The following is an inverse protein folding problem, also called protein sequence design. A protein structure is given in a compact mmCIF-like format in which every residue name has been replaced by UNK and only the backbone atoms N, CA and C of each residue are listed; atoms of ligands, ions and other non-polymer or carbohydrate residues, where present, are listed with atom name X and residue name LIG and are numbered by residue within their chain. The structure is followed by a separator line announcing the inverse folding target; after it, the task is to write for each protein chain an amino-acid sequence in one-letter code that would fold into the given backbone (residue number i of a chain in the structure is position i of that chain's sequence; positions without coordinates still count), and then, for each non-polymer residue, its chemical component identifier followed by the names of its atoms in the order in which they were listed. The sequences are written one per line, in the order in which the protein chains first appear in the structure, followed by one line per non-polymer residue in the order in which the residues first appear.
data_IF_596882018967
#
_entry.id   IF_596882018967
#
_cell.length_a   1.000
_cell.length_b   1.000
_cell.length_c   1.000
_cell.angle_alpha   90.00
_cell.angle_beta   90.00
_cell.angle_gamma   90.00
#
_symmetry.space_group_name_H-M   'P 1'
#
loop_
_entity.id
_entity.type
_entity.pdbx_description
1 polymer ?
#
# COMPACT_ATOMS: atom_id res chain seq x y z
N UNK A 1 5.46 -39.70 40.65
CA UNK A 1 6.54 -39.21 39.36
C UNK A 1 5.85 -39.17 37.94
N UNK A 2 5.54 -40.23 37.51
CA UNK A 2 5.07 -40.80 35.75
C UNK A 2 3.91 -40.03 35.49
N UNK A 3 3.01 -39.91 36.62
CA UNK A 3 1.59 -39.13 36.75
C UNK A 3 1.61 -38.06 36.29
N UNK A 4 2.62 -37.57 37.07
CA UNK A 4 2.50 -35.85 37.04
C UNK A 4 3.35 -35.30 35.75
N UNK A 5 4.35 -35.73 34.89
CA UNK A 5 5.07 -35.63 33.68
C UNK A 5 3.95 -36.17 33.06
N UNK A 6 2.92 -37.38 32.73
CA UNK A 6 2.18 -37.37 31.72
C UNK A 6 1.02 -36.06 31.86
N UNK A 7 0.38 -35.62 33.31
CA UNK A 7 -0.45 -34.41 33.08
C UNK A 7 0.42 -32.71 32.75
N UNK A 8 1.43 -32.93 32.75
CA UNK A 8 2.56 -31.64 32.32
C UNK A 8 2.48 -31.79 30.65
N UNK A 9 2.65 -32.73 29.95
CA UNK A 9 2.90 -33.16 28.52
C UNK A 9 1.15 -33.00 27.93
N UNK A 10 0.09 -33.28 29.00
CA UNK A 10 -1.10 -33.39 28.30
C UNK A 10 -1.37 -31.87 28.53
N UNK A 11 -0.96 -31.09 29.26
CA UNK A 11 -1.24 -29.58 29.78
C UNK A 11 -0.79 -29.10 28.81
N UNK A 12 0.62 -29.19 28.67
CA UNK A 12 0.99 -28.73 27.21
C UNK A 12 0.49 -29.05 25.60
N UNK A 13 0.00 -29.78 25.63
CA UNK A 13 -0.49 -30.16 24.13
C UNK A 13 -2.24 -29.53 24.23
N UNK A 14 -2.72 -29.39 25.06
CA UNK A 14 -4.23 -28.73 25.28
C UNK A 14 -4.06 -27.14 25.29
N UNK A 15 -2.64 -27.03 25.98
CA UNK A 15 -2.76 -25.33 25.66
C UNK A 15 -2.03 -24.91 24.22
N UNK A 16 -1.38 -25.97 24.03
CA UNK A 16 -1.05 -25.71 22.17
C UNK A 16 -2.33 -25.49 21.57
N UNK A 17 -2.93 -26.59 21.49
CA UNK A 17 -4.55 -26.82 21.18
C UNK A 17 -5.43 -25.48 20.82
N UNK A 18 -5.68 -25.05 22.63
CA UNK A 18 -6.62 -23.79 22.78
C UNK A 18 -5.41 -22.47 22.17
N UNK A 19 -4.74 -22.45 21.68
CA UNK A 19 -4.11 -21.18 21.49
C UNK A 19 -5.02 -20.79 20.50
N UNK A 20 -5.57 -19.32 20.72
CA UNK A 20 -6.35 -18.78 19.30
C UNK A 20 -5.64 -18.23 18.14
N UNK A 21 -6.37 -18.68 17.14
CA UNK A 21 -5.60 -18.43 15.94
C UNK A 21 -5.06 -16.86 16.06
N UNK A 22 -4.15 -16.28 15.64
CA UNK A 22 -4.02 -15.38 15.64
C UNK A 22 -5.29 -14.53 13.84
N UNK A 23 -5.91 -13.60 14.41
CA UNK A 23 -6.90 -12.81 13.61
C UNK A 23 -6.08 -12.09 12.16
N UNK A 24 -6.64 -12.68 11.40
CA UNK A 24 -5.85 -12.21 9.82
C UNK A 24 -6.45 -11.29 9.50
N UNK A 25 -5.69 -9.97 9.38
CA UNK A 25 -6.30 -8.73 8.54
C UNK A 25 -7.05 -8.95 7.38
N UNK A 26 -7.87 -8.19 7.40
CA UNK A 26 -8.80 -8.30 5.66
C UNK A 26 -8.28 -7.84 4.88
N UNK A 27 -8.18 -7.92 3.64
CA UNK A 27 -7.69 -6.73 2.39
C UNK A 27 -8.82 -6.07 2.45
N UNK A 28 -8.33 -4.13 2.52
CA UNK A 28 -9.14 -3.58 1.84
C UNK A 28 -9.99 -3.92 0.73
N UNK A 29 -11.39 -3.53 0.79
CA UNK A 29 -12.08 -3.61 -0.37
C UNK A 29 -11.88 -2.35 -1.68
N UNK A 30 -11.97 -2.26 -2.90
CA UNK A 30 -11.96 -1.29 -3.44
C UNK A 30 -12.90 0.15 -2.93
N UNK A 31 -14.10 -0.26 -2.64
CA UNK A 31 -15.19 0.42 -2.31
C UNK A 31 -14.58 1.14 -0.84
N UNK A 32 -13.46 1.07 -0.24
CA UNK A 32 -13.08 1.87 0.93
C UNK A 32 -12.04 3.24 0.49
N UNK A 33 -11.54 3.13 -0.78
CA UNK A 33 -10.96 4.01 -1.06
C UNK A 33 -11.28 4.99 -1.21
N UNK A 34 -11.47 5.99 -0.81
CA UNK A 34 -11.79 7.53 -1.21
C UNK A 34 -10.74 8.48 -2.37
N UNK A 35 -11.71 8.46 -3.65
CA UNK A 35 -10.82 9.41 -4.65
C UNK A 35 -11.23 10.35 -4.93
N UNK A 36 -10.88 11.74 -4.81
CA UNK A 36 -11.21 13.05 -5.88
C UNK A 36 -12.13 12.55 -7.03
N UNK A 37 -13.23 12.37 -7.33
CA UNK A 37 -13.86 12.43 -8.53
C UNK A 37 -13.97 13.37 -9.27
N UNK A 38 -14.36 13.60 -10.85
CA UNK A 38 -14.61 14.78 -11.30
C UNK A 38 -15.97 14.49 -11.31
N UNK A 39 -16.48 15.88 -11.04
CA UNK A 39 -18.26 16.02 -11.25
C UNK A 39 -18.56 17.12 -12.82
N UNK A 40 -19.48 16.92 -13.53
CA UNK A 40 -19.91 18.11 -14.31
C UNK A 40 -19.74 19.28 -13.78
N UNK A 41 -18.52 20.10 -14.50
CA UNK A 41 -18.90 21.45 -14.07
C UNK A 41 -17.79 21.72 -13.27
N UNK A 42 -17.34 20.89 -12.71
CA UNK A 42 -15.67 20.98 -12.12
C UNK A 42 -14.95 21.64 -12.83
N UNK A 43 -13.93 22.75 -12.96
CA UNK A 43 -13.06 24.19 -13.23
C UNK A 43 -11.49 23.37 -13.09
N UNK A 44 -11.20 23.33 -14.36
CA UNK A 44 -9.93 23.21 -15.05
C UNK A 44 -8.58 24.11 -14.66
N UNK A 45 -7.69 23.44 -13.61
CA UNK A 45 -6.83 24.02 -13.26
C UNK A 45 -5.90 24.51 -14.41
N UNK A 46 -5.81 26.04 -14.25
CA UNK A 46 -4.57 26.38 -15.40
C UNK A 46 -3.44 27.28 -14.69
N UNK A 47 -2.29 26.54 -15.18
CA UNK A 47 -1.14 26.66 -14.65
C UNK A 47 -0.61 27.97 -15.42
N UNK A 48 0.34 28.91 -14.27
CA UNK A 48 1.03 29.85 -15.42
C UNK A 48 2.55 30.22 -14.30
N UNK A 49 3.76 29.69 -14.88
CA UNK A 49 4.72 29.59 -14.29
C UNK A 49 5.04 28.26 -13.20
N UNK A 50 5.96 28.58 -12.15
CA UNK A 50 6.48 27.32 -11.48
C UNK A 50 5.08 27.64 -10.29
N UNK A 51 4.43 26.28 -10.04
CA UNK A 51 3.10 25.95 -9.02
C UNK A 51 3.34 24.91 -8.65
N UNK A 52 2.98 24.96 -7.12
CA UNK A 52 2.55 23.63 -6.33
C UNK A 52 1.26 23.19 -6.69
N UNK A 53 0.83 22.15 -7.61
CA UNK A 53 -0.06 21.63 -8.03
C UNK A 53 -0.56 19.86 -6.04
N UNK A 54 -1.67 20.84 -5.40
CA UNK A 54 -2.06 20.00 -4.40
C UNK A 54 -3.45 19.01 -5.16
N UNK A 55 -3.93 19.71 -5.84
CA UNK A 55 -5.58 19.39 -6.12
C UNK A 55 -5.55 18.77 -7.79
N UNK A 56 -6.17 17.40 -8.11
CA UNK A 56 -5.86 16.33 -8.15
C UNK A 56 -6.91 15.42 -8.39
N UNK A 57 -7.54 15.14 -9.74
CA UNK A 57 -8.92 14.50 -9.83
C UNK A 57 -8.37 13.03 -10.36
N UNK A 58 -9.35 12.06 -10.43
CA UNK A 58 -8.78 10.88 -10.84
C UNK A 58 -9.95 10.63 -11.94
N UNK A 59 -9.51 10.09 -13.21
CA UNK A 59 -10.22 10.12 -13.94
C UNK A 59 -10.44 8.76 -14.43
N UNK A 60 -10.09 7.85 -13.72
CA UNK A 60 -9.99 6.79 -13.77
C UNK A 60 -9.19 5.54 -12.72
N UNK A 61 -9.71 4.32 -12.57
CA UNK A 61 -9.09 3.61 -11.86
C UNK A 61 -9.37 2.31 -12.49
N UNK A 62 -7.83 1.43 -12.45
CA UNK A 62 -7.79 -0.04 -12.86
C UNK A 62 -6.98 -0.84 -12.19
N UNK A 63 -7.04 -2.12 -12.84
CA UNK A 63 -5.96 -3.07 -12.17
C UNK A 63 -5.85 -3.03 -10.77
N UNK A 64 -6.70 -2.70 -9.95
CA UNK A 64 -6.94 -3.04 -8.54
C UNK A 64 -6.48 -4.64 -8.01
N UNK A 65 -5.18 -5.00 -7.39
CA UNK A 65 -5.55 -6.11 -7.03
C UNK A 65 -4.43 -6.14 -5.66
N UNK A 66 -4.53 -7.05 -4.49
CA UNK A 66 -3.79 -7.22 -3.52
C UNK A 66 -3.19 -8.63 -3.43
N UNK A 67 -2.08 -8.53 -2.73
CA UNK A 67 -1.03 -9.48 -2.79
C UNK A 67 -0.89 -9.40 -0.89
N UNK A 68 -0.69 -11.12 -0.81
CA UNK A 68 -0.38 -10.94 0.94
C UNK A 68 1.15 -10.60 1.08
N UNK A 69 1.07 -9.75 2.38
CA UNK A 69 2.24 -9.70 3.09
C UNK A 69 2.37 -11.20 4.07
N UNK A 70 4.01 -12.18 3.77
CA UNK A 70 3.54 -13.01 4.92
C UNK A 70 4.92 -13.37 5.34
N UNK A 71 4.62 -13.00 6.63
CA UNK A 71 5.41 -13.25 8.13
C UNK A 71 5.83 -15.21 8.05
N UNK A 72 7.27 -15.54 7.68
CA UNK A 72 7.47 -16.66 8.64
C UNK A 72 8.02 -17.10 9.62
N UNK A 73 7.21 -17.53 10.81
CA UNK A 73 7.37 -17.98 12.33
C UNK A 73 7.77 -19.00 11.94
N UNK A 74 9.03 -19.44 12.65
CA UNK A 74 9.74 -20.52 12.89
C UNK A 74 9.26 -20.90 14.15
N UNK A 75 8.83 -22.39 14.29
CA UNK A 75 8.20 -23.24 15.66
C UNK A 75 9.21 -24.54 16.07
N UNK A 76 8.60 -24.78 16.40
CA UNK A 76 9.65 -25.99 17.32
C UNK A 76 9.54 -27.07 15.97
N UNK A 77 8.08 -27.49 15.91
CA UNK A 77 7.97 -28.57 14.47
C UNK A 77 7.79 -28.20 13.01
N UNK A 78 8.94 -26.73 12.90
CA UNK A 78 8.33 -26.22 12.08
C UNK A 78 8.00 -24.73 11.58
N UNK A 79 8.13 -24.69 9.76
CA UNK A 79 7.75 -22.80 10.07
C UNK A 79 6.54 -22.89 9.27
N UNK A 80 5.57 -22.18 10.12
CA UNK A 80 4.46 -21.47 9.92
C UNK A 80 4.33 -19.74 9.20
N UNK A 81 3.88 -19.85 8.31
CA UNK A 81 3.03 -18.91 7.10
C UNK A 81 2.17 -18.33 7.49
N UNK A 82 2.44 -17.26 8.26
CA UNK A 82 0.90 -16.04 8.59
C UNK A 82 0.66 -14.77 7.57
N UNK A 83 -0.19 -14.22 7.22
CA UNK A 83 -0.79 -13.15 6.38
C UNK A 83 -0.67 -12.19 7.70
N UNK A 84 0.41 -11.45 7.59
CA UNK A 84 0.45 -9.88 8.24
C UNK A 84 -0.15 -8.65 7.92
N UNK A 85 -0.15 -8.88 6.58
CA UNK A 85 -0.87 -7.49 5.93
C UNK A 85 -0.90 -8.07 4.66
N UNK A 86 -1.47 -6.77 3.71
CA UNK A 86 -1.97 -6.81 1.89
C UNK A 86 -1.16 -5.68 1.29
N UNK A 87 -0.06 -5.89 -0.03
CA UNK A 87 -0.30 -4.85 -0.86
C UNK A 87 -1.35 -4.69 -1.69
N UNK A 88 -0.92 -3.24 -2.00
CA UNK A 88 -2.23 -2.76 -2.51
C UNK A 88 -1.72 -2.35 -3.76
N UNK A 89 -2.67 -3.10 -5.18
CA UNK A 89 -1.38 -2.31 -6.47
C UNK A 89 -3.06 -1.61 -7.46
N UNK A 90 -2.61 -0.42 -7.99
CA UNK A 90 -3.87 0.09 -8.62
C UNK A 90 -3.39 0.84 -9.57
N UNK A 91 -3.94 1.08 -10.98
CA UNK A 91 -3.57 2.01 -11.68
C UNK A 91 -4.36 2.64 -11.96
N UNK A 92 -3.91 4.61 -11.81
CA UNK A 92 -4.60 5.32 -11.91
C UNK A 92 -4.07 6.04 -12.62
N UNK A 93 -5.50 6.82 -13.59
CA UNK A 93 -5.75 8.04 -14.68
C UNK A 93 -6.05 9.21 -13.77
N UNK A 94 -4.86 10.22 -13.29
CA UNK A 94 -5.08 11.35 -12.81
C UNK A 94 -5.19 12.61 -14.05
N UNK A 95 -6.41 13.46 -13.42
CA UNK A 95 -5.80 14.90 -14.34
C UNK A 95 -5.11 16.05 -13.46
N UNK A 96 -4.47 16.22 -13.76
CA UNK A 96 -3.35 17.55 -12.76
C UNK A 96 -3.99 19.09 -13.03
N UNK A 97 -3.77 19.23 -14.31
CA UNK A 97 -3.89 20.48 -15.06
C UNK A 97 -4.09 20.62 -16.46
N UNK A 98 -4.37 21.56 -16.91
CA UNK A 98 -4.15 22.10 -18.11
C UNK A 98 -2.99 23.39 -18.91
N UNK A 99 -1.89 23.08 -19.50
CA UNK A 99 -1.13 23.80 -19.67
C UNK A 99 -0.32 23.45 -19.07
N UNK A 100 0.50 22.73 -18.80
CA UNK A 100 1.67 22.28 -18.13
C UNK A 100 2.93 22.12 -19.19
N UNK A 101 4.01 22.28 -19.13
CA UNK A 101 5.11 22.23 -19.67
C UNK A 101 6.18 21.35 -19.42
N UNK A 102 6.29 21.19 -17.78
CA UNK A 102 7.29 20.18 -17.30
C UNK A 102 6.76 19.75 -16.17
N UNK A 103 7.09 19.16 -15.68
CA UNK A 103 6.54 18.52 -14.26
C UNK A 103 8.38 18.25 -13.74
N UNK A 104 8.44 19.06 -12.75
CA UNK A 104 9.79 19.29 -12.15
C UNK A 104 9.84 18.14 -10.43
N UNK A 105 8.97 17.79 -9.80
CA UNK A 105 8.92 17.56 -9.02
C UNK A 105 7.87 16.60 -8.43
N UNK A 106 7.69 15.85 -7.66
CA UNK A 106 6.74 14.89 -7.40
C UNK A 106 7.03 14.15 -5.66
N UNK A 107 5.77 14.36 -5.07
CA UNK A 107 5.81 14.63 -3.92
C UNK A 107 4.53 13.77 -3.40
N UNK A 108 4.83 12.40 -1.87
CA UNK A 108 3.92 11.88 -1.28
C UNK A 108 3.77 12.38 -0.12
N UNK A 109 3.13 12.81 0.33
CA UNK A 109 2.82 13.69 1.69
C UNK A 109 4.28 14.34 2.20
N UNK A 110 5.18 14.52 2.91
CA UNK A 110 6.66 15.33 3.02
C UNK A 110 7.66 14.64 2.16
N UNK A 111 7.46 13.60 1.79
CA UNK A 111 8.68 12.97 1.33
C UNK A 111 8.64 13.13 -1.01
N UNK A 112 9.67 13.59 -1.07
CA UNK A 112 10.22 13.68 -2.34
C UNK A 112 10.04 12.05 -3.19
N UNK A 113 9.53 11.66 -3.73
CA UNK A 113 9.40 11.18 -4.80
C UNK A 113 9.85 11.24 -5.77
N UNK A 114 10.47 11.79 -6.60
CA UNK A 114 11.30 12.73 -7.78
C UNK A 114 11.31 13.80 -7.89
N UNK A 115 12.32 13.86 -8.49
CA UNK A 115 12.99 15.32 -9.15
C UNK A 115 13.48 15.20 -10.42
N UNK A 116 13.07 16.12 -11.68
CA UNK A 116 13.71 16.43 -12.58
C UNK A 116 13.30 17.01 -13.46
N UNK A 117 12.79 16.49 -14.42
CA UNK A 117 12.44 17.35 -15.66
C UNK A 117 11.42 16.18 -16.50
N UNK A 118 10.07 16.27 -16.55
CA UNK A 118 9.65 15.32 -17.87
C UNK A 118 8.56 16.21 -18.52
N UNK A 119 9.14 16.66 -19.61
CA UNK A 119 8.09 17.44 -20.69
C UNK A 119 6.01 16.52 -20.82
N UNK A 120 5.48 17.37 -20.85
CA UNK A 120 4.11 17.53 -20.95
C UNK A 120 4.16 16.74 -22.40
N UNK A 121 4.84 16.36 -23.11
CA UNK A 121 4.75 15.78 -24.81
C UNK A 121 5.02 13.93 -23.91
N UNK A 122 4.94 14.06 -22.86
CA UNK A 122 4.41 12.44 -22.22
C UNK A 122 6.35 11.53 -22.17
N UNK A 123 5.95 10.37 -21.31
CA UNK A 123 7.11 9.93 -20.75
C UNK A 123 6.91 8.76 -20.18
N UNK A 124 7.83 8.10 -19.42
CA UNK A 124 7.64 6.99 -18.50
C UNK A 124 8.55 7.27 -17.52
N UNK A 125 7.97 7.42 -16.30
CA UNK A 125 9.31 7.93 -14.59
C UNK A 125 8.93 6.25 -14.14
N UNK A 126 9.86 6.15 -13.72
CA UNK A 126 9.30 4.68 -12.81
C UNK A 126 10.12 5.25 -11.84
N UNK A 127 9.79 5.22 -10.52
CA UNK A 127 9.88 6.00 -8.98
C UNK A 127 10.15 4.38 -8.49
N UNK A 128 10.98 3.98 -7.48
CA UNK A 128 11.49 3.16 -6.71
C UNK A 128 11.85 3.74 -5.79
N UNK A 129 10.96 4.09 -4.71
CA UNK A 129 11.80 4.18 -3.19
C UNK A 129 10.91 3.73 -2.19
N UNK A 130 11.28 2.55 -1.42
CA UNK A 130 10.62 2.36 -0.28
C UNK A 130 10.30 3.04 1.09
N UNK A 131 9.21 2.85 1.01
CA UNK A 131 8.60 3.64 2.84
C UNK A 131 7.91 4.87 1.64
N UNK A 132 7.90 4.75 0.69
CA UNK A 132 7.09 6.35 -0.03
C UNK A 132 6.03 6.70 0.25
N UNK A 133 4.65 5.73 0.35
CA UNK A 133 3.72 5.29 1.02
C UNK A 133 3.53 4.83 2.57
N UNK A 134 4.55 4.67 3.43
CA UNK A 134 4.52 4.25 4.68
C UNK A 134 4.99 2.80 4.19
N UNK A 135 4.98 2.12 5.61
CA UNK A 135 5.09 0.70 5.59
C UNK A 135 6.63 0.48 6.03
N UNK A 136 7.25 -0.64 6.18
CA UNK A 136 8.73 -0.76 6.95
C UNK A 136 9.23 -1.07 5.33
N UNK A 137 10.60 -0.98 5.34
CA UNK A 137 11.89 -0.39 4.55
C UNK A 137 11.54 -2.25 3.11
N UNK A 138 11.32 -2.11 2.16
CA UNK A 138 10.97 -2.74 1.02
C UNK A 138 9.30 -3.22 0.72
N UNK A 139 8.43 -2.76 1.54
CA UNK A 139 6.99 -2.70 1.94
C UNK A 139 6.39 -2.00 0.28
N UNK A 140 7.16 -0.55 0.65
CA UNK A 140 6.71 0.29 -0.88
C UNK A 140 7.30 -0.06 -2.38
#
# INVERSE_FOLDING_TARGET
MWIQIALFIVSLVVSYALQPKPQRPKAAAFEEFDFPTVEDGTPQIVIFGDVWLTDWTVLGVGNYRTSNIVAKQKGLFGSKKTTTGYRYHMSLHMGLCRGMDDLVEIKVGDRTAWTGSLASSGGRLSIKKPDLFGGDKGEG
#
